data_IF_730594871255
#
_entry.id   IF_730594871255
#
_cell.length_a   1.000
_cell.length_b   1.000
_cell.length_c   1.000
_cell.angle_alpha   90.00
_cell.angle_beta   90.00
_cell.angle_gamma   90.00
#
_symmetry.space_group_name_H-M   'P 1'
#
loop_
_entity.id
_entity.type
_entity.pdbx_description
1 polymer ?
#
# COMPACT_ATOMS: atom_id res chain seq x y z
N UNK A 1 -11.68 -19.92 -20.84
CA UNK A 1 -12.19 -21.09 -21.89
C UNK A 1 -11.81 -22.64 -21.29
N UNK A 2 -10.68 -22.99 -20.72
CA UNK A 2 -10.17 -24.10 -20.28
C UNK A 2 -11.66 -24.52 -19.44
N UNK A 3 -11.56 -24.09 -18.48
CA UNK A 3 -12.34 -24.42 -16.88
C UNK A 3 -14.05 -25.27 -17.51
N UNK A 4 -14.65 -24.11 -18.69
CA UNK A 4 -15.96 -24.73 -19.26
C UNK A 4 -16.08 -26.14 -19.90
N UNK A 5 -14.79 -26.05 -20.13
CA UNK A 5 -14.04 -27.49 -21.61
C UNK A 5 -13.92 -28.53 -20.10
N UNK A 6 -13.42 -28.49 -19.17
CA UNK A 6 -13.54 -29.73 -17.92
C UNK A 6 -14.57 -29.81 -17.40
N UNK A 7 -15.33 -29.27 -17.28
CA UNK A 7 -17.39 -29.82 -16.54
C UNK A 7 -17.65 -30.56 -17.93
N UNK A 8 -17.83 -30.15 -19.64
CA UNK A 8 -18.73 -31.03 -20.62
C UNK A 8 -17.97 -32.44 -20.29
N UNK A 9 -17.01 -32.33 -20.44
CA UNK A 9 -15.94 -33.99 -20.77
C UNK A 9 -16.69 -34.93 -19.08
N UNK A 10 -16.86 -34.67 -18.39
CA UNK A 10 -17.90 -35.55 -17.17
C UNK A 10 -18.97 -35.46 -17.29
N UNK A 11 -19.77 -34.96 -18.48
CA UNK A 11 -21.42 -35.44 -18.09
C UNK A 11 -21.63 -35.99 -19.40
N UNK A 12 -21.02 -36.11 -20.26
CA UNK A 12 -20.99 -36.74 -21.33
C UNK A 12 -22.43 -36.31 -22.49
N UNK A 13 -22.54 -35.26 -22.76
CA UNK A 13 -23.09 -34.37 -23.47
C UNK A 13 -22.39 -34.15 -25.07
N UNK A 14 -23.33 -33.73 -25.69
CA UNK A 14 -23.00 -33.42 -27.47
C UNK A 14 -22.05 -32.29 -27.47
N UNK A 15 -20.75 -32.06 -27.41
CA UNK A 15 -20.03 -31.30 -27.59
C UNK A 15 -20.10 -29.92 -28.30
N UNK A 16 -20.96 -30.24 -29.39
CA UNK A 16 -21.11 -29.10 -30.08
C UNK A 16 -21.70 -27.98 -30.67
N UNK A 17 -23.03 -28.61 -29.41
CA UNK A 17 -24.57 -27.74 -29.57
C UNK A 17 -24.47 -26.42 -28.83
N UNK A 18 -24.34 -27.12 -27.85
CA UNK A 18 -23.76 -26.10 -26.17
C UNK A 18 -22.91 -24.78 -26.35
N UNK A 19 -21.96 -25.05 -26.50
CA UNK A 19 -20.76 -24.41 -27.03
C UNK A 19 -20.53 -23.05 -27.65
N UNK A 20 -21.21 -23.87 -28.92
CA UNK A 20 -21.55 -23.07 -29.85
C UNK A 20 -22.51 -22.18 -29.60
N UNK A 21 -24.43 -22.27 -29.69
CA UNK A 21 -25.23 -21.68 -28.86
C UNK A 21 -24.62 -21.07 -27.80
N UNK A 22 -24.03 -20.88 -26.57
CA UNK A 22 -23.36 -19.84 -25.99
C UNK A 22 -22.97 -19.14 -26.56
N UNK A 23 -21.66 -19.57 -27.19
CA UNK A 23 -20.63 -18.36 -28.06
C UNK A 23 -21.07 -17.64 -28.91
N UNK A 24 -22.23 -17.97 -29.29
CA UNK A 24 -23.13 -17.02 -30.31
C UNK A 24 -23.96 -16.43 -29.45
N UNK A 25 -24.47 -16.82 -28.28
CA UNK A 25 -25.19 -15.71 -27.42
C UNK A 25 -24.62 -14.57 -27.05
N UNK A 26 -23.43 -15.02 -26.32
CA UNK A 26 -21.96 -14.00 -25.95
C UNK A 26 -21.76 -12.81 -27.44
N UNK A 27 -21.73 -13.30 -28.27
CA UNK A 27 -21.36 -12.40 -29.61
C UNK A 27 -22.79 -11.70 -29.42
N UNK A 28 -24.18 -12.02 -29.61
CA UNK A 28 -25.28 -11.08 -29.63
C UNK A 28 -25.53 -10.30 -28.49
N UNK A 29 -24.90 -10.70 -27.05
CA UNK A 29 -24.76 -9.21 -26.07
C UNK A 29 -24.69 -7.35 -26.80
N UNK A 30 -24.53 -7.59 -27.85
CA UNK A 30 -24.68 -6.37 -28.99
C UNK A 30 -26.60 -6.17 -29.36
N UNK A 31 -27.12 -6.71 -29.06
CA UNK A 31 -28.53 -6.94 -29.28
C UNK A 31 -29.15 -6.39 -28.27
N UNK A 32 -29.61 -5.39 -27.66
CA UNK A 32 -30.10 -4.95 -26.29
C UNK A 32 -31.63 -5.79 -26.32
N UNK A 33 -32.49 -5.87 -27.46
CA UNK A 33 -33.60 -6.62 -27.45
C UNK A 33 -33.54 -8.48 -27.12
N UNK A 34 -32.52 -8.66 -26.95
CA UNK A 34 -32.04 -10.29 -26.31
C UNK A 34 -31.27 -10.25 -24.89
N UNK A 35 -30.51 -9.26 -24.69
CA UNK A 35 -29.87 -8.96 -23.95
C UNK A 35 -29.53 -9.77 -22.26
N UNK A 36 -31.00 -9.59 -22.25
CA UNK A 36 -31.41 -9.90 -20.91
C UNK A 36 -32.18 -11.66 -20.59
N UNK A 37 -32.78 -12.20 -22.03
CA UNK A 37 -32.61 -13.91 -22.00
C UNK A 37 -31.46 -14.67 -22.06
N UNK A 38 -30.19 -13.59 -23.10
CA UNK A 38 -29.02 -14.83 -22.97
C UNK A 38 -28.16 -14.31 -21.60
N UNK A 39 -28.18 -13.31 -21.14
CA UNK A 39 -28.14 -12.95 -19.98
C UNK A 39 -28.10 -14.03 -18.61
N UNK A 40 -29.26 -14.28 -18.56
CA UNK A 40 -30.12 -14.88 -18.03
C UNK A 40 -30.06 -16.37 -18.18
N UNK A 41 -30.14 -16.97 -18.98
CA UNK A 41 -29.26 -18.38 -19.28
C UNK A 41 -28.09 -18.87 -19.30
N UNK A 42 -27.18 -17.94 -19.45
CA UNK A 42 -25.60 -18.00 -18.79
C UNK A 42 -25.61 -18.08 -17.78
N UNK A 43 -25.87 -17.82 -16.33
CA UNK A 43 -26.15 -18.05 -15.53
C UNK A 43 -26.02 -19.91 -14.93
N UNK A 44 -26.75 -20.57 -15.63
CA UNK A 44 -27.32 -22.18 -16.06
C UNK A 44 -26.38 -22.74 -16.70
N UNK A 45 -24.87 -22.27 -17.22
CA UNK A 45 -24.57 -22.82 -17.74
C UNK A 45 -23.66 -24.15 -17.60
N UNK A 46 -22.79 -23.78 -16.26
CA UNK A 46 -22.85 -24.80 -15.33
C UNK A 46 -23.93 -26.34 -14.55
N UNK A 47 -25.35 -25.87 -14.96
CA UNK A 47 -25.95 -26.62 -14.62
C UNK A 47 -27.39 -26.89 -15.39
N UNK A 48 -27.39 -26.64 -17.01
CA UNK A 48 -27.66 -26.71 -18.18
C UNK A 48 -29.32 -27.53 -17.99
N UNK A 49 -29.95 -27.34 -18.39
CA UNK A 49 -31.31 -28.59 -18.34
C UNK A 49 -32.04 -28.78 -19.90
N UNK A 50 -33.13 -29.39 -20.10
CA UNK A 50 -33.94 -29.22 -21.06
C UNK A 50 -34.91 -28.09 -21.38
N UNK A 51 -35.51 -27.58 -20.39
CA UNK A 51 -36.07 -26.41 -20.20
C UNK A 51 -34.97 -24.97 -20.52
N UNK A 52 -33.56 -25.09 -20.38
CA UNK A 52 -33.12 -24.25 -20.71
C UNK A 52 -32.54 -24.33 -21.96
N UNK A 53 -32.83 -25.36 -22.76
CA UNK A 53 -32.33 -25.47 -24.00
C UNK A 53 -33.76 -25.22 -25.09
N UNK A 54 -34.95 -25.56 -24.69
CA UNK A 54 -35.99 -24.86 -25.48
C UNK A 54 -35.51 -23.47 -25.20
N UNK A 55 -35.13 -22.37 -24.13
CA UNK A 55 -35.35 -20.98 -24.08
C UNK A 55 -34.07 -20.53 -25.13
N UNK A 56 -32.84 -21.38 -25.02
CA UNK A 56 -31.58 -21.01 -26.38
C UNK A 56 -32.67 -20.95 -27.70
N UNK A 57 -33.45 -22.56 -27.85
CA UNK A 57 -33.84 -22.39 -29.40
C UNK A 57 -34.91 -21.46 -29.77
N UNK A 58 -35.78 -20.72 -28.57
CA UNK A 58 -36.68 -19.38 -28.94
C UNK A 58 -35.49 -18.40 -29.64
N UNK A 59 -34.67 -17.75 -28.33
CA UNK A 59 -33.84 -17.18 -28.83
C UNK A 59 -32.62 -16.90 -29.80
N UNK A 60 -32.68 -18.11 -30.58
CA UNK A 60 -31.92 -18.41 -31.68
C UNK A 60 -33.09 -18.14 -32.59
N UNK A 61 -34.50 -18.75 -32.46
CA UNK A 61 -35.08 -18.56 -33.52
C UNK A 61 -35.57 -17.06 -34.19
N UNK A 62 -35.92 -16.16 -32.73
CA UNK A 62 -36.10 -15.13 -32.79
C UNK A 62 -34.85 -14.34 -33.81
N UNK A 63 -33.60 -14.30 -33.07
CA UNK A 63 -32.64 -13.77 -34.20
C UNK A 63 -32.60 -13.77 -35.35
N UNK A 64 -33.21 -15.29 -35.53
CA UNK A 64 -33.23 -15.70 -37.36
C UNK A 64 -34.33 -15.08 -37.77
N UNK A 65 -35.83 -14.79 -37.59
CA UNK A 65 -36.58 -13.42 -37.93
C UNK A 65 -36.00 -12.18 -37.72
N UNK A 66 -35.18 -11.56 -37.17
CA UNK A 66 -35.09 -10.66 -36.73
C UNK A 66 -33.46 -10.16 -37.22
N UNK A 67 -33.13 -10.79 -38.12
CA UNK A 67 -31.66 -10.45 -38.25
C UNK A 67 -31.15 -8.79 -39.29
N UNK A 68 -32.54 -8.80 -40.07
CA UNK A 68 -32.39 -7.52 -40.55
C UNK A 68 -32.87 -6.31 -39.82
N UNK A 69 -32.90 -6.75 -38.37
CA UNK A 69 -33.23 -5.23 -37.49
C UNK A 69 -32.59 -5.22 -36.26
N UNK A 70 -32.45 -4.03 -36.73
CA UNK A 70 -31.58 -3.05 -35.99
C UNK A 70 -31.42 -1.52 -35.69
N UNK A 71 -30.58 -1.26 -34.41
CA UNK A 71 -31.41 0.04 -33.76
C UNK A 71 -30.23 1.12 -34.66
N UNK A 72 -31.12 2.08 -35.52
CA UNK A 72 -30.45 2.89 -36.26
C UNK A 72 -29.97 4.61 -35.12
N UNK A 73 -29.09 4.49 -34.85
CA UNK A 73 -28.81 5.84 -34.24
C UNK A 73 -28.60 7.22 -35.26
N UNK A 74 -28.79 8.31 -34.85
CA UNK A 74 -28.88 9.16 -35.96
C UNK A 74 -28.40 10.27 -35.10
N UNK A 75 -27.31 10.88 -35.83
CA UNK A 75 -26.86 12.12 -35.40
C UNK A 75 -27.78 13.31 -35.34
N UNK A 76 -27.73 13.98 -33.80
CA UNK A 76 -28.29 14.95 -33.29
C UNK A 76 -27.87 15.92 -33.03
N UNK A 77 -28.26 17.30 -33.19
CA UNK A 77 -27.55 18.47 -32.08
C UNK A 77 -27.83 18.67 -31.03
N UNK A 78 -29.01 18.24 -30.81
CA UNK A 78 -29.61 18.79 -29.14
C UNK A 78 -30.19 17.26 -28.78
N UNK A 79 -29.57 16.23 -28.55
CA UNK A 79 -29.65 15.26 -28.11
C UNK A 79 -29.83 14.93 -26.19
N UNK A 80 -30.43 14.52 -25.70
CA UNK A 80 -30.79 14.47 -24.07
C UNK A 80 -30.99 12.83 -23.79
N UNK A 81 -29.77 12.12 -23.91
CA UNK A 81 -30.08 10.60 -23.25
C UNK A 81 -31.03 10.36 -21.75
N UNK A 82 -32.19 10.14 -21.90
CA UNK A 82 -32.79 9.69 -20.67
C UNK A 82 -33.22 8.22 -20.80
N UNK A 83 -32.83 7.54 -19.69
CA UNK A 83 -33.41 5.95 -19.69
C UNK A 83 -34.51 5.73 -18.50
N UNK A 84 -34.96 4.68 -18.84
CA UNK A 84 -36.47 4.30 -18.36
C UNK A 84 -36.23 3.24 -17.15
N UNK A 85 -36.50 2.73 -16.37
CA UNK A 85 -36.77 1.29 -15.96
C UNK A 85 -38.18 1.21 -15.09
N UNK A 86 -38.80 0.11 -16.06
CA UNK A 86 -39.57 -0.70 -15.48
C UNK A 86 -39.67 -2.42 -15.16
N UNK A 87 -40.50 -2.38 -14.04
CA UNK A 87 -40.39 -3.63 -13.74
C UNK A 87 -41.57 -4.69 -13.07
N UNK A 88 -42.16 -5.71 -13.79
CA UNK A 88 -43.11 -6.71 -13.41
C UNK A 88 -42.53 -7.81 -13.27
N UNK A 89 -41.43 -7.81 -11.76
CA UNK A 89 -41.80 -8.97 -10.96
C UNK A 89 -42.74 -9.80 -10.89
N UNK A 90 -44.07 -9.48 -10.91
CA UNK A 90 -45.27 -10.04 -10.22
C UNK A 90 -45.34 -10.58 -11.00
N UNK A 91 -45.28 -11.15 -12.31
CA UNK A 91 -45.35 -12.05 -12.79
C UNK A 91 -44.50 -13.35 -13.52
N UNK A 92 -43.31 -13.32 -12.26
CA UNK A 92 -42.30 -14.19 -12.46
C UNK A 92 -43.64 -15.74 -12.15
N UNK A 93 -43.03 -16.57 -12.94
CA UNK A 93 -43.60 -18.16 -12.74
C UNK A 93 -42.84 -18.97 -11.65
N UNK A 94 -41.44 -18.66 -11.35
CA UNK A 94 -40.64 -19.32 -10.62
C UNK A 94 -40.60 -18.90 -9.35
N UNK A 95 -40.60 -17.98 -9.07
CA UNK A 95 -41.11 -17.23 -7.57
C UNK A 95 -41.92 -16.49 -7.13
N UNK A 96 -42.94 -15.85 -7.76
CA UNK A 96 -43.87 -15.19 -8.01
C UNK A 96 -43.78 -14.34 -6.63
N UNK A 97 -43.05 -13.44 -5.91
CA UNK A 97 -42.48 -12.75 -4.72
C UNK A 97 -42.64 -11.41 -5.39
N UNK A 98 -43.11 -11.03 -4.90
CA UNK A 98 -43.06 -9.24 -4.82
C UNK A 98 -42.67 -8.42 -4.11
N UNK A 99 -41.00 -8.48 -3.61
CA UNK A 99 -40.53 -7.74 -3.23
C UNK A 99 -40.22 -6.77 -4.03
N UNK A 100 -41.28 -5.80 -4.27
CA UNK A 100 -41.52 -4.43 -5.30
C UNK A 100 -40.38 -3.47 -5.25
N UNK A 101 -39.95 -3.47 -4.11
CA UNK A 101 -38.74 -2.41 -4.17
C UNK A 101 -37.11 -3.26 -4.63
N UNK A 102 -36.59 -4.61 -4.19
CA UNK A 102 -35.75 -5.20 -4.47
C UNK A 102 -35.44 -5.54 -5.58
N UNK A 103 -36.70 -6.25 -6.20
CA UNK A 103 -36.46 -6.60 -7.58
C UNK A 103 -36.24 -5.43 -8.55
N UNK A 104 -37.30 -4.15 -8.30
CA UNK A 104 -37.07 -2.91 -9.06
C UNK A 104 -35.57 -2.18 -9.02
N UNK A 105 -34.99 -2.30 -8.01
CA UNK A 105 -33.66 -2.30 -7.46
C UNK A 105 -32.76 -2.57 -8.41
N UNK A 106 -32.96 -4.06 -8.56
CA UNK A 106 -31.81 -4.68 -9.42
C UNK A 106 -31.94 -4.46 -11.02
N UNK A 107 -33.54 -4.28 -11.48
CA UNK A 107 -33.80 -4.08 -12.57
C UNK A 107 -33.20 -2.53 -13.25
N UNK A 108 -33.18 -1.13 -11.90
CA UNK A 108 -32.95 -0.44 -12.32
C UNK A 108 -31.00 -0.81 -12.44
N UNK A 109 -30.75 -1.29 -11.52
CA UNK A 109 -29.38 -2.01 -11.81
C UNK A 109 -28.44 -2.34 -13.04
N UNK A 110 -29.68 -3.11 -13.54
CA UNK A 110 -28.92 -3.82 -14.83
C UNK A 110 -29.54 -2.60 -16.39
N UNK A 111 -30.22 -1.70 -15.92
CA UNK A 111 -30.22 -0.53 -16.61
C UNK A 111 -29.52 0.80 -16.56
N UNK A 112 -28.89 1.03 -15.39
CA UNK A 112 -27.82 1.63 -15.81
C UNK A 112 -26.42 1.17 -16.21
N UNK A 113 -26.24 -0.65 -16.41
CA UNK A 113 -25.12 -0.69 -16.94
C UNK A 113 -25.79 -0.50 -17.99
N UNK A 114 -26.28 -0.62 -18.68
CA UNK A 114 -26.98 -0.75 -20.19
C UNK A 114 -26.73 0.99 -20.64
N UNK A 115 -26.75 1.48 -19.75
CA UNK A 115 -27.02 3.00 -19.90
C UNK A 115 -25.22 3.77 -19.66
N UNK A 116 -24.28 3.07 -19.70
CA UNK A 116 -22.97 3.16 -19.19
C UNK A 116 -22.37 2.73 -20.61
N UNK A 117 -22.86 1.99 -21.20
CA UNK A 117 -22.56 0.70 -22.17
C UNK A 117 -23.00 1.54 -23.41
N UNK A 118 -24.09 2.13 -23.41
CA UNK A 118 -24.58 3.31 -24.47
C UNK A 118 -24.16 4.31 -24.52
N UNK A 119 -23.36 5.42 -23.43
CA UNK A 119 -22.68 6.63 -23.43
C UNK A 119 -21.22 6.17 -24.46
N UNK A 120 -20.48 5.13 -24.24
CA UNK A 120 -19.36 4.74 -24.89
C UNK A 120 -19.59 5.05 -26.33
N UNK A 121 -21.02 4.18 -27.14
CA UNK A 121 -21.24 4.47 -28.68
C UNK A 121 -21.54 5.93 -29.08
N UNK A 122 -22.25 6.73 -28.14
CA UNK A 122 -22.29 7.85 -27.93
C UNK A 122 -21.52 8.69 -28.26
N UNK A 123 -20.22 8.93 -27.42
CA UNK A 123 -18.87 9.60 -27.30
C UNK A 123 -18.29 9.01 -28.79
N UNK A 124 -18.45 7.61 -29.23
CA UNK A 124 -18.21 7.37 -30.36
C UNK A 124 -18.61 8.17 -31.66
N UNK A 125 -19.85 8.28 -31.51
CA UNK A 125 -20.81 9.05 -32.52
C UNK A 125 -20.69 10.56 -32.55
N UNK A 126 -19.74 11.14 -32.07
CA UNK A 126 -19.26 12.57 -31.47
C UNK A 126 -20.47 13.18 -30.60
N UNK A 127 -21.97 12.21 -29.80
CA UNK A 127 -22.60 12.75 -29.14
C UNK A 127 -22.62 12.62 -27.52
N UNK A 128 -21.41 13.34 -27.33
CA UNK A 128 -21.15 13.32 -25.85
C UNK A 128 -22.11 13.84 -25.08
N UNK A 129 -22.90 13.18 -24.03
CA UNK A 129 -23.42 13.82 -23.04
C UNK A 129 -22.69 14.13 -22.06
N UNK A 130 -22.30 15.43 -21.77
CA UNK A 130 -20.97 15.94 -20.27
C UNK A 130 -22.53 15.52 -18.84
N UNK A 131 -23.46 16.03 -19.18
CA UNK A 131 -24.42 15.70 -17.98
C UNK A 131 -24.53 14.53 -17.47
N UNK A 132 -24.92 14.00 -16.17
CA UNK A 132 -25.82 13.33 -15.95
C UNK A 132 -26.58 12.47 -16.43
N UNK A 133 -26.48 11.29 -16.92
CA UNK A 133 -27.48 10.20 -17.38
C UNK A 133 -28.82 10.09 -16.56
N UNK A 134 -29.85 10.97 -16.86
CA UNK A 134 -31.29 10.81 -15.81
C UNK A 134 -31.75 9.22 -15.94
N UNK A 135 -32.55 8.89 -14.66
CA UNK A 135 -32.59 7.95 -14.94
C UNK A 135 -33.62 7.23 -13.87
N UNK A 136 -35.12 7.51 -14.82
CA UNK A 136 -36.23 7.53 -14.55
C UNK A 136 -36.97 6.46 -14.04
N UNK A 137 -37.02 5.93 -12.52
CA UNK A 137 -37.57 4.80 -12.11
C UNK A 137 -39.05 5.53 -11.40
N UNK A 138 -39.85 4.65 -11.67
CA UNK A 138 -41.08 4.58 -11.47
C UNK A 138 -41.73 3.97 -9.75
N UNK A 139 -40.85 3.73 -8.91
CA UNK A 139 -41.22 3.63 -7.55
C UNK A 139 -39.94 4.48 -6.78
N UNK A 140 -41.13 4.72 -5.91
CA UNK A 140 -40.47 5.74 -4.78
C UNK A 140 -39.49 5.26 -3.71
N UNK A 141 -40.02 3.38 -3.67
CA UNK A 141 -38.39 2.89 -2.05
C UNK A 141 -37.26 2.38 -2.90
N UNK A 142 -37.43 2.51 -4.22
CA UNK A 142 -36.08 2.15 -5.14
C UNK A 142 -35.42 3.37 -5.12
N UNK A 143 -35.79 4.54 -5.38
CA UNK A 143 -35.08 5.75 -5.09
C UNK A 143 -35.12 5.81 -4.05
N UNK A 144 -35.37 5.73 -2.69
CA UNK A 144 -35.29 6.24 -1.65
C UNK A 144 -33.56 5.07 -1.11
N UNK A 145 -33.96 4.05 -1.45
CA UNK A 145 -32.94 2.98 -1.04
C UNK A 145 -31.36 3.44 -2.15
N UNK A 146 -31.56 3.92 -3.05
CA UNK A 146 -30.34 4.16 -4.07
C UNK A 146 -29.97 6.13 -3.09
N UNK A 147 -30.63 6.56 -2.55
CA UNK A 147 -30.67 7.73 -2.07
C UNK A 147 -29.74 7.61 -0.30
N UNK A 148 -29.96 6.27 0.12
CA UNK A 148 -29.00 5.68 1.46
C UNK A 148 -28.08 5.04 1.23
N UNK A 149 -26.81 6.42 2.20
CA UNK A 149 -25.83 5.80 2.27
C UNK A 149 -25.44 4.45 3.07
N UNK A 150 -26.30 4.02 3.66
CA UNK A 150 -25.93 2.78 5.17
C UNK A 150 -25.96 1.90 4.50
N UNK A 151 -26.93 1.51 3.04
CA UNK A 151 -27.22 -0.21 2.98
C UNK A 151 -26.39 -0.46 2.27
N UNK A 152 -24.73 -0.60 2.94
CA UNK A 152 -23.96 -1.01 1.60
C UNK A 152 -23.32 -2.33 2.20
N UNK A 153 -23.77 -3.37 1.04
CA UNK A 153 -23.50 -4.55 0.67
C UNK A 153 -24.30 -5.40 -0.37
N UNK A 154 -23.48 -5.58 -1.77
CA UNK A 154 -24.18 -6.03 -2.79
C UNK A 154 -24.31 -4.83 -4.32
N UNK A 155 -24.85 -3.64 -3.99
CA UNK A 155 -25.11 -3.10 -5.59
C UNK A 155 -24.75 -1.96 -5.29
N UNK A 156 -23.48 -1.65 -5.09
CA UNK A 156 -22.35 0.31 -5.56
C UNK A 156 -21.67 0.03 -6.92
N UNK A 157 -22.55 -0.33 -7.65
CA UNK A 157 -21.87 -0.07 -9.08
C UNK A 157 -23.06 0.68 -9.98
N UNK A 158 -24.31 0.94 -9.68
CA UNK A 158 -25.39 1.25 -10.93
C UNK A 158 -26.39 2.44 -10.57
N UNK A 159 -26.29 2.87 -9.87
CA UNK A 159 -27.29 4.82 -9.58
C UNK A 159 -26.74 5.74 -9.13
N UNK A 160 -25.12 5.56 -9.18
CA UNK A 160 -24.84 7.19 -8.92
C UNK A 160 -23.65 7.46 -10.01
N UNK A 161 -24.29 6.90 -11.39
CA UNK A 161 -23.45 7.26 -12.82
C UNK A 161 -23.90 9.09 -12.85
N UNK A 162 -23.54 9.93 -11.73
CA UNK A 162 -23.38 11.37 -11.91
C UNK A 162 -22.93 11.96 -10.55
N UNK A 163 -21.38 11.24 -10.84
CA UNK A 163 -20.30 12.02 -9.52
C UNK A 163 -19.35 10.68 -9.87
N UNK A 164 -18.55 11.22 -10.35
CA UNK A 164 -16.66 10.77 -10.70
C UNK A 164 -16.33 10.82 -9.09
N UNK A 165 -17.10 10.51 -8.03
CA UNK A 165 -16.27 10.46 -6.62
C UNK A 165 -16.16 9.09 -6.69
N UNK A 166 -14.92 8.49 -6.81
CA UNK A 166 -14.54 7.39 -7.24
C UNK A 166 -14.76 6.04 -5.66
N UNK A 167 -15.70 5.54 -5.48
CA UNK A 167 -15.97 4.80 -4.38
C UNK A 167 -14.44 4.68 -3.75
N UNK A 168 -14.14 5.13 -2.40
CA UNK A 168 -12.53 5.22 -2.28
C UNK A 168 -12.31 3.75 -1.48
N UNK A 169 -11.68 3.10 -2.80
CA UNK A 169 -11.19 1.35 -2.51
C UNK A 169 -10.25 1.78 -1.24
N UNK A 170 -10.44 0.78 -0.04
CA UNK A 170 -9.97 0.61 0.86
C UNK A 170 -8.19 0.46 0.95
N UNK A 171 -7.27 1.24 1.32
CA UNK A 171 -6.11 1.00 0.78
C UNK A 171 -5.64 0.26 2.30
N UNK A 172 -5.07 -0.92 1.86
CA UNK A 172 -4.47 -2.06 2.71
C UNK A 172 -3.06 -1.20 3.65
N UNK A 173 -2.76 -1.84 4.78
CA UNK A 173 -1.89 -1.06 5.41
C UNK A 173 -1.43 -2.30 5.91
N UNK A 174 0.00 -2.01 6.63
CA UNK A 174 0.67 -2.98 7.72
C UNK A 174 1.47 -1.75 8.75
N UNK A 175 1.72 -2.73 9.83
CA UNK A 175 2.13 -1.59 11.32
C UNK A 175 3.41 -2.67 11.61
N UNK A 176 4.41 -2.50 11.32
CA UNK A 176 5.55 -3.15 11.28
C UNK A 176 6.37 -2.40 11.76
N UNK A 177 7.12 -3.30 13.16
CA UNK A 177 8.35 -3.17 14.18
C UNK A 177 9.38 -3.37 13.21
N UNK A 178 10.39 -2.42 13.28
CA UNK A 178 11.73 -2.59 12.21
C UNK A 178 12.72 -2.57 13.36
N UNK A 179 13.65 -2.99 12.84
CA UNK A 179 15.22 -3.45 13.77
C UNK A 179 14.53 -4.44 14.61
N UNK A 180 14.29 -5.30 14.94
CA UNK A 180 13.51 -6.40 16.12
C UNK A 180 13.15 -7.66 15.23
N UNK A 181 13.07 -8.64 16.36
CA UNK A 181 12.62 -9.54 15.98
C UNK A 181 11.19 -9.73 16.92
N UNK A 182 10.93 -9.35 17.75
CA UNK A 182 9.76 -9.16 18.71
C UNK A 182 8.93 -8.38 18.24
N UNK A 183 7.32 -8.56 18.41
CA UNK A 183 6.37 -7.52 18.28
C UNK A 183 6.72 -6.53 19.62
N UNK A 184 6.03 -5.18 19.37
CA UNK A 184 6.33 -4.37 20.71
C UNK A 184 7.83 -3.63 21.03
N UNK A 185 8.77 -4.35 20.52
CA UNK A 185 10.07 -3.61 20.46
C UNK A 185 10.57 -2.60 18.95
N UNK A 186 11.84 -2.66 18.87
CA UNK A 186 11.91 -1.83 17.33
C UNK A 186 11.49 -0.23 17.25
N UNK A 187 11.39 -0.14 15.97
CA UNK A 187 10.84 1.47 15.67
C UNK A 187 9.46 0.73 14.50
N UNK A 188 8.35 1.44 15.39
CA UNK A 188 6.88 0.99 14.23
C UNK A 188 7.24 2.33 13.63
N UNK A 189 6.66 1.46 12.00
CA UNK A 189 5.82 2.13 11.02
C UNK A 189 4.64 1.69 10.26
N UNK A 190 3.98 2.81 10.21
CA UNK A 190 2.70 2.10 9.23
C UNK A 190 3.44 1.58 7.65
N UNK A 191 2.97 1.35 7.10
CA UNK A 191 3.71 0.53 5.31
C UNK A 191 1.83 0.53 4.81
N UNK A 192 1.58 2.09 3.66
CA UNK A 192 0.81 2.00 3.04
C UNK A 192 0.30 1.62 1.59
N UNK A 193 -0.26 0.15 0.96
CA UNK A 193 -0.21 -0.13 -0.33
C UNK A 193 -1.23 0.53 -1.15
N UNK A 194 -0.33 1.17 -1.89
CA UNK A 194 -1.55 1.95 -2.50
C UNK A 194 -1.13 1.35 -4.62
N UNK A 195 -3.05 1.74 -4.82
CA UNK A 195 -2.62 1.43 -6.37
C UNK A 195 -1.84 2.68 -7.76
N UNK A 196 -2.15 3.44 -6.79
CA UNK A 196 -1.78 4.66 -7.22
C UNK A 196 -1.33 6.15 -6.39
N UNK A 197 -0.40 6.82 -6.83
CA UNK A 197 -0.76 8.14 -5.96
C UNK A 197 -1.71 8.59 -5.24
N UNK A 198 -1.51 9.14 -4.17
CA UNK A 198 -2.44 10.04 -3.87
C UNK A 198 -2.54 11.39 -3.35
N UNK A 199 -2.62 12.84 -3.17
CA UNK A 199 -2.79 13.91 -2.68
C UNK A 199 -1.66 13.74 -1.66
N UNK A 200 -0.86 14.67 -1.39
CA UNK A 200 0.12 14.80 -0.36
C UNK A 200 -0.81 15.47 0.93
N UNK A 201 -1.90 16.12 0.67
CA UNK A 201 -3.03 16.40 1.80
C UNK A 201 -3.23 14.87 2.59
N UNK A 202 -3.72 13.67 1.60
CA UNK A 202 -4.06 12.18 2.30
C UNK A 202 -3.38 11.86 2.96
N UNK A 203 -2.21 11.98 2.46
CA UNK A 203 -0.93 11.20 2.66
C UNK A 203 -0.21 11.18 4.13
N UNK A 204 -0.25 13.18 4.57
CA UNK A 204 -0.40 13.64 5.75
C UNK A 204 -1.34 13.39 6.55
N UNK A 205 -2.16 13.54 6.49
CA UNK A 205 -3.72 13.06 6.82
C UNK A 205 -3.87 11.85 7.26
N UNK A 206 -3.53 10.76 6.62
CA UNK A 206 -3.33 9.53 7.25
C UNK A 206 -2.50 9.21 8.26
N UNK A 207 -1.02 10.26 7.54
CA UNK A 207 0.29 9.82 8.86
C UNK A 207 -0.26 10.61 10.20
N UNK A 208 -1.02 11.75 10.21
CA UNK A 208 -1.40 12.07 11.27
C UNK A 208 -2.41 11.12 12.00
N UNK A 209 -3.17 10.66 11.53
CA UNK A 209 -4.02 9.62 11.75
C UNK A 209 -3.22 8.58 12.80
N UNK A 210 -2.44 7.42 11.86
CA UNK A 210 -1.47 6.69 12.59
C UNK A 210 -0.65 7.26 13.95
N UNK A 211 -0.58 8.36 13.22
CA UNK A 211 0.64 9.14 14.87
C UNK A 211 1.65 8.46 15.34
N UNK A 212 2.34 7.79 14.63
CA UNK A 212 3.56 6.39 14.57
C UNK A 212 5.14 7.57 13.92
N UNK A 213 5.97 7.10 14.20
CA UNK A 213 7.68 7.91 13.68
C UNK A 213 7.16 8.08 12.35
N UNK A 214 6.51 7.23 11.85
CA UNK A 214 6.66 7.37 9.96
C UNK A 214 5.40 6.46 9.30
N UNK A 215 4.38 6.97 8.51
CA UNK A 215 3.91 6.18 7.06
C UNK A 215 4.80 6.20 5.94
N UNK A 216 4.53 5.01 5.65
CA UNK A 216 5.24 4.49 4.38
C UNK A 216 3.92 4.75 2.73
N UNK A 217 4.31 4.98 1.84
CA UNK A 217 3.26 5.09 0.77
C UNK A 217 3.92 4.42 0.00
N UNK A 218 3.37 3.06 -0.44
CA UNK A 218 4.59 2.28 -1.52
C UNK A 218 3.57 2.28 -2.73
N UNK A 219 3.90 2.39 -4.16
CA UNK A 219 3.23 2.86 -5.12
C UNK A 219 4.21 1.72 -6.32
N UNK A 220 3.90 0.81 -6.67
CA UNK A 220 4.09 0.35 -8.06
C UNK A 220 4.45 1.30 -9.13
N UNK A 221 5.59 0.85 -9.54
CA UNK A 221 6.21 2.12 -10.70
C UNK A 221 5.87 0.60 -12.05
N UNK A 222 5.24 0.64 -12.89
CA UNK A 222 4.63 0.36 -14.14
C UNK A 222 5.55 -0.19 -15.35
N UNK A 223 5.85 -1.42 -16.24
CA UNK A 223 6.56 -1.77 -16.62
C UNK A 223 7.06 -0.97 -17.88
N UNK A 224 6.36 0.03 -18.37
CA UNK A 224 6.45 0.83 -19.32
C UNK A 224 7.57 1.70 -18.64
N UNK A 225 8.03 2.29 -17.56
CA UNK A 225 9.05 2.88 -17.33
C UNK A 225 9.96 2.49 -17.16
N UNK A 226 10.29 0.52 -17.07
CA UNK A 226 11.31 0.38 -16.11
C UNK A 226 12.23 0.14 -17.39
N UNK A 227 13.32 0.14 -17.21
CA UNK A 227 14.78 -0.05 -17.84
C UNK A 227 14.85 -2.22 -18.02
N UNK A 228 14.58 -2.16 -16.61
CA UNK A 228 15.31 -3.43 -16.71
C UNK A 228 13.73 -4.21 -16.17
N UNK A 229 13.28 -5.39 -16.71
CA UNK A 229 12.32 -6.02 -16.40
C UNK A 229 12.61 -7.03 -15.48
N UNK A 230 13.66 -7.55 -15.07
CA UNK A 230 13.93 -8.19 -13.63
C UNK A 230 14.29 -7.31 -12.14
N UNK A 231 13.48 -6.48 -11.98
CA UNK A 231 13.79 -5.29 -10.91
C UNK A 231 12.64 -4.96 -10.60
N UNK A 232 12.14 -5.08 -9.43
CA UNK A 232 10.64 -4.66 -8.82
C UNK A 232 11.23 -3.18 -7.83
N UNK A 233 10.58 -2.43 -8.92
CA UNK A 233 10.33 -0.97 -8.31
C UNK A 233 8.91 -0.37 -7.65
N UNK A 234 9.65 -0.13 -6.60
CA UNK A 234 8.38 0.95 -6.25
C UNK A 234 8.66 2.54 -5.92
N UNK A 235 7.60 3.12 -6.06
CA UNK A 235 7.91 4.36 -5.37
C UNK A 235 7.88 4.29 -3.77
N UNK A 236 8.49 5.32 -2.81
CA UNK A 236 8.44 5.20 -1.84
C UNK A 236 8.32 6.72 -1.22
N UNK A 237 7.22 6.93 -0.26
CA UNK A 237 6.98 7.84 0.20
C UNK A 237 6.91 8.37 1.86
N UNK A 238 7.68 8.55 2.45
CA UNK A 238 7.55 8.50 4.04
C UNK A 238 7.15 9.76 4.91
N UNK A 239 5.81 10.17 5.72
CA UNK A 239 5.39 11.20 6.25
C UNK A 239 5.50 10.99 7.91
N UNK A 240 6.15 11.94 8.55
CA UNK A 240 5.57 12.46 10.12
C UNK A 240 4.24 12.20 9.94
N UNK A 241 3.76 12.58 11.60
CA UNK A 241 2.75 13.26 11.90
C UNK A 241 2.16 14.76 11.37
N UNK A 242 3.80 15.52 10.60
CA UNK A 242 3.69 16.63 10.58
C UNK A 242 4.46 17.13 9.23
N UNK A 243 5.08 16.17 8.60
CA UNK A 243 5.43 16.35 7.19
C UNK A 243 5.75 15.42 6.44
N UNK A 244 5.81 15.41 5.58
CA UNK A 244 7.12 14.45 4.25
C UNK A 244 8.74 14.26 4.82
N UNK A 245 9.18 13.42 4.71
CA UNK A 245 10.24 13.63 5.16
C UNK A 245 11.49 12.88 3.77
N UNK A 246 12.33 13.42 3.51
CA UNK A 246 13.22 12.73 2.14
C UNK A 246 14.03 11.58 2.20
N UNK A 247 14.28 10.92 3.37
CA UNK A 247 14.88 9.76 4.03
C UNK A 247 14.39 9.34 5.26
N UNK A 248 14.14 8.05 5.41
CA UNK A 248 13.57 7.12 6.77
C UNK A 248 14.36 5.91 6.10
N UNK A 249 14.87 5.86 7.41
CA UNK A 249 15.99 4.14 7.37
C UNK A 249 14.90 3.02 7.80
N UNK A 250 14.09 3.39 8.98
CA UNK A 250 13.80 1.84 9.91
C UNK A 250 11.91 1.63 8.93
N UNK A 251 11.87 2.69 8.11
CA UNK A 251 10.39 2.92 7.49
C UNK A 251 10.46 2.11 5.89
N UNK A 252 12.23 2.31 5.89
CA UNK A 252 12.67 2.36 4.33
C UNK A 252 12.34 0.17 4.34
N UNK A 253 13.15 -0.17 5.50
CA UNK A 253 13.59 -1.45 6.36
C UNK A 253 11.91 -1.99 6.34
N UNK A 254 11.48 -1.70 7.06
CA UNK A 254 9.41 -2.12 7.53
C UNK A 254 8.85 -2.31 5.74
N UNK A 255 9.24 -1.07 4.79
CA UNK A 255 8.74 -1.26 3.46
C UNK A 255 8.69 -2.77 2.87
N UNK A 256 10.52 -2.82 2.38
CA UNK A 256 11.03 -3.88 2.33
C UNK A 256 10.22 -5.24 2.96
N UNK A 257 10.10 -4.78 3.82
CA UNK A 257 9.62 -6.40 4.84
C UNK A 257 8.26 -6.85 4.32
N UNK A 258 7.40 -5.81 4.16
CA UNK A 258 5.81 -5.87 3.62
C UNK A 258 6.31 -6.64 2.20
N UNK A 259 6.97 -6.24 1.46
CA UNK A 259 6.79 -6.49 0.45
C UNK A 259 7.41 -7.58 0.04
N UNK A 260 8.77 -8.13 0.66
CA UNK A 260 9.27 -9.62 0.65
C UNK A 260 8.29 -10.28 1.29
N UNK A 261 7.68 -10.07 2.62
CA UNK A 261 6.78 -10.87 3.08
C UNK A 261 5.54 -11.40 2.54
N UNK A 262 4.80 -10.39 1.96
CA UNK A 262 3.42 -10.46 1.01
C UNK A 262 3.28 -11.40 0.00
N UNK A 263 4.53 -11.75 -0.65
CA UNK A 263 4.73 -12.33 -2.33
C UNK A 263 4.20 -11.58 -2.96
N UNK A 264 4.39 -10.12 -2.76
CA UNK A 264 4.37 -9.08 -4.02
C UNK A 264 5.86 -9.21 -5.07
N UNK A 265 6.50 -9.18 -4.45
CA UNK A 265 8.26 -9.68 -5.18
C UNK A 265 8.75 -10.81 -5.36
N UNK A 266 8.96 -11.82 -6.02
CA UNK A 266 9.51 -12.60 -6.33
C UNK A 266 11.47 -12.70 -6.48
N UNK A 267 11.90 -11.53 -6.25
CA UNK A 267 13.23 -11.24 -6.60
C UNK A 267 14.21 -10.84 -4.96
N UNK A 268 14.83 -11.50 -4.27
CA UNK A 268 15.36 -10.66 -3.24
C UNK A 268 16.15 -9.56 -3.20
N UNK A 269 16.02 -8.47 -4.44
CA UNK A 269 16.33 -7.10 -4.32
C UNK A 269 15.07 -6.40 -4.48
N UNK A 270 15.15 -5.23 -3.81
CA UNK A 270 13.77 -4.03 -4.44
C UNK A 270 14.60 -3.29 -4.70
N UNK A 271 14.12 -2.10 -5.38
CA UNK A 271 14.52 -0.52 -5.50
C UNK A 271 13.54 0.06 -4.98
N UNK A 272 13.67 1.40 -4.32
CA UNK A 272 12.90 2.33 -4.36
C UNK A 272 13.18 3.58 -5.08
N UNK A 273 12.16 3.90 -5.61
CA UNK A 273 12.50 5.49 -6.30
C UNK A 273 11.53 7.09 -5.16
N UNK A 274 12.76 7.27 -4.43
CA UNK A 274 12.63 7.98 -3.40
C UNK A 274 12.88 9.46 -3.69
N UNK A 275 12.51 11.03 -2.81
CA UNK A 275 12.92 12.43 -3.11
C UNK A 275 14.92 12.13 -2.93
N UNK A 276 15.43 11.11 -2.23
CA UNK A 276 16.59 11.31 -2.08
C UNK A 276 17.60 10.39 -3.01
N UNK A 277 16.68 10.17 -4.14
CA UNK A 277 17.60 8.97 -4.79
C UNK A 277 16.67 7.43 -4.85
N UNK A 278 17.30 6.99 -5.69
CA UNK A 278 16.98 5.44 -5.26
C UNK A 278 17.87 4.31 -4.25
N UNK A 279 17.06 4.02 -3.40
CA UNK A 279 17.18 3.17 -2.48
C UNK A 279 17.22 1.74 -2.78
N UNK A 280 18.06 0.84 -2.18
CA UNK A 280 18.14 -0.90 -2.85
C UNK A 280 17.99 -1.45 -1.30
N UNK A 281 16.78 -2.40 -1.34
CA UNK A 281 16.65 -3.29 -0.11
C UNK A 281 16.89 -4.82 -0.82
N UNK A 282 17.63 -5.59 0.04
CA UNK A 282 18.46 -6.63 -0.49
C UNK A 282 18.02 -7.79 0.89
N UNK A 283 17.40 -9.19 0.60
CA UNK A 283 17.23 -9.99 1.42
C UNK A 283 18.64 -10.55 1.58
N UNK A 284 18.86 -10.70 2.95
CA UNK A 284 19.90 -12.11 3.05
C UNK A 284 20.06 -12.62 3.86
N UNK A 285 20.15 -14.04 3.87
CA UNK A 285 20.63 -15.00 4.96
C UNK A 285 21.37 -14.83 6.02
N UNK A 286 21.29 -15.05 7.31
CA UNK A 286 21.71 -14.76 8.53
C UNK A 286 23.25 -14.40 8.42
N UNK A 287 23.50 -13.46 9.05
CA UNK A 287 25.06 -13.36 9.41
C UNK A 287 25.69 -13.92 10.58
N UNK A 288 26.75 -14.95 10.16
CA UNK A 288 27.08 -15.88 11.54
C UNK A 288 27.65 -15.45 12.14
N UNK A 289 26.43 -15.01 12.98
CA UNK A 289 26.46 -14.70 14.71
C UNK A 289 26.78 -16.30 15.32
N UNK A 290 28.59 -15.84 15.60
CA UNK A 290 28.92 -16.83 15.93
C UNK A 290 28.34 -18.56 15.85
N UNK A 291 29.40 -19.73 16.93
CA UNK A 291 28.87 -20.80 16.74
C UNK A 291 27.70 -21.20 17.84
N UNK A 292 26.35 -21.05 17.52
CA UNK A 292 24.88 -21.13 18.07
C UNK A 292 24.27 -20.22 17.73
N UNK A 293 23.87 -19.85 16.67
CA UNK A 293 22.79 -19.09 16.09
C UNK A 293 22.12 -19.86 15.36
N UNK A 294 20.66 -20.04 15.56
CA UNK A 294 19.73 -20.89 14.74
C UNK A 294 19.76 -19.80 13.35
N UNK A 295 19.87 -20.72 12.31
CA UNK A 295 19.69 -20.41 10.65
C UNK A 295 18.54 -20.34 10.75
N UNK A 296 17.55 -19.03 10.89
CA UNK A 296 16.06 -18.85 10.40
C UNK A 296 15.84 -17.67 10.93
N UNK A 297 17.17 -16.32 10.21
CA UNK A 297 16.45 -15.23 10.34
C UNK A 297 16.63 -14.64 8.85
N UNK A 298 15.76 -14.74 8.31
CA UNK A 298 15.97 -13.11 7.41
C UNK A 298 15.93 -11.85 7.59
N UNK A 299 17.21 -11.52 7.56
CA UNK A 299 17.76 -10.04 7.30
C UNK A 299 17.62 -9.11 6.03
N UNK A 300 17.00 -7.86 6.39
CA UNK A 300 17.32 -7.04 5.06
C UNK A 300 17.85 -6.26 4.99
N UNK A 301 19.15 -5.97 4.42
CA UNK A 301 20.09 -5.02 4.09
C UNK A 301 19.43 -3.93 3.27
N UNK A 302 19.98 -2.62 3.62
CA UNK A 302 19.67 -1.37 3.14
C UNK A 302 21.07 -1.16 3.04
N UNK A 303 21.26 -0.36 1.65
CA UNK A 303 22.54 0.93 1.13
C UNK A 303 22.30 2.25 1.29
N UNK A 304 23.13 3.05 2.29
CA UNK A 304 23.43 4.34 2.72
C UNK A 304 24.50 4.91 2.17
N UNK A 305 24.71 6.47 2.01
CA UNK A 305 25.44 6.91 2.16
C UNK A 305 26.18 7.42 3.19
N UNK A 306 27.48 7.05 3.58
CA UNK A 306 28.04 7.26 4.88
C UNK A 306 28.38 8.73 4.80
N UNK A 307 27.66 9.24 6.44
CA UNK A 307 27.94 10.50 6.61
C UNK A 307 29.26 11.19 6.83
N UNK A 308 29.86 12.35 7.19
CA UNK A 308 30.95 12.53 7.75
C UNK A 308 31.13 13.33 8.53
N UNK A 309 31.50 12.88 9.69
CA UNK A 309 31.47 14.08 11.21
C UNK A 309 32.48 15.06 11.05
N UNK A 310 32.46 16.01 11.65
CA UNK A 310 33.13 17.41 12.45
C UNK A 310 33.42 17.61 13.26
N UNK A 311 35.04 17.56 13.59
CA UNK A 311 35.12 18.46 15.38
C UNK A 311 33.94 19.86 15.68
N UNK A 312 33.23 19.79 16.81
CA UNK A 312 32.05 20.26 17.15
C UNK A 312 33.45 21.33 18.53
N UNK A 313 33.97 22.99 18.03
CA UNK A 313 34.39 23.67 18.73
C UNK A 313 33.25 24.71 18.94
N UNK A 314 32.53 24.83 20.27
CA UNK A 314 32.01 25.91 20.93
C UNK A 314 31.73 26.01 22.13
N UNK A 315 31.36 27.05 22.63
CA UNK A 315 31.10 27.28 23.46
C UNK A 315 30.09 26.84 24.49
N UNK A 316 29.52 26.00 23.89
CA UNK A 316 27.84 25.02 23.98
C UNK A 316 27.93 23.76 24.53
N UNK A 317 29.29 23.80 25.21
CA UNK A 317 29.51 22.58 25.85
C UNK A 317 29.15 21.92 27.33
N UNK A 318 29.08 22.96 27.73
CA UNK A 318 27.82 23.22 28.64
C UNK A 318 27.15 23.18 29.02
N UNK A 319 25.88 24.25 27.92
CA UNK A 319 24.90 23.59 27.46
C UNK A 319 24.14 21.86 26.83
N UNK A 320 25.18 21.43 26.58
CA UNK A 320 24.84 20.23 25.95
C UNK A 320 25.13 19.39 27.08
N UNK A 321 26.23 19.20 28.18
CA UNK A 321 26.29 18.76 29.24
C UNK A 321 24.94 18.79 29.99
N UNK A 322 24.43 20.31 30.49
CA UNK A 322 23.43 20.34 31.25
C UNK A 322 22.15 19.61 30.98
N UNK A 323 22.06 19.59 29.58
CA UNK A 323 20.87 18.73 28.25
C UNK A 323 20.89 17.47 28.83
N UNK A 324 22.10 16.67 28.64
CA UNK A 324 22.38 15.17 29.17
C UNK A 324 22.13 15.51 30.73
N UNK A 325 21.96 16.20 31.03
CA UNK A 325 22.35 16.14 32.93
C UNK A 325 23.27 15.40 32.94
N UNK A 326 24.65 16.13 32.80
CA UNK A 326 26.28 16.02 33.08
C UNK A 326 26.39 14.44 33.47
N UNK A 327 25.52 13.84 32.14
CA UNK A 327 26.48 12.51 31.76
C UNK A 327 27.98 12.91 31.32
N UNK A 328 28.29 11.32 31.50
CA UNK A 328 30.25 11.40 31.46
C UNK A 328 30.39 11.58 29.86
N UNK A 329 30.70 12.76 29.31
CA UNK A 329 30.67 12.84 27.92
C UNK A 329 32.03 13.18 27.65
N UNK A 330 32.80 11.96 26.48
CA UNK A 330 34.40 11.88 26.54
C UNK A 330 34.45 12.90 24.45
N UNK A 331 33.63 12.99 24.07
CA UNK A 331 33.74 13.54 23.03
C UNK A 331 32.29 14.13 22.00
N UNK A 332 31.87 15.12 21.31
CA UNK A 332 31.50 16.00 20.70
C UNK A 332 31.80 16.05 19.52
N UNK A 333 31.06 15.54 18.24
CA UNK A 333 31.28 15.97 16.97
C UNK A 333 29.90 16.39 16.27
N UNK A 334 29.79 16.61 15.15
CA UNK A 334 28.86 17.18 14.11
C UNK A 334 28.53 16.70 12.77
N UNK A 335 27.39 16.20 12.54
CA UNK A 335 27.31 15.46 11.29
C UNK A 335 27.07 16.59 10.50
N UNK A 336 27.66 16.03 9.01
CA UNK A 336 27.35 17.00 7.85
C UNK A 336 25.95 16.91 6.89
N UNK A 337 25.46 16.15 7.40
CA UNK A 337 23.91 15.48 7.26
C UNK A 337 23.17 15.82 7.69
N UNK A 338 21.93 16.22 8.00
CA UNK A 338 20.63 16.47 8.95
C UNK A 338 21.22 17.51 10.21
N UNK A 339 22.94 18.09 10.33
CA UNK A 339 23.02 19.21 10.98
C UNK A 339 23.15 18.94 12.78
N UNK A 340 23.22 16.95 13.17
CA UNK A 340 23.20 16.82 14.38
C UNK A 340 24.27 16.66 15.29
N UNK A 341 24.04 16.72 16.20
CA UNK A 341 25.58 16.57 17.46
C UNK A 341 25.14 15.21 17.44
N UNK A 342 26.92 14.66 17.44
CA UNK A 342 26.85 13.11 17.85
C UNK A 342 27.74 13.15 19.32
N UNK A 343 27.17 13.04 19.99
CA UNK A 343 27.71 12.73 21.77
C UNK A 343 28.02 11.33 22.52
N UNK A 344 29.61 11.02 22.41
CA UNK A 344 30.27 10.00 22.70
C UNK A 344 30.01 10.14 24.53
N UNK A 345 29.42 9.21 25.15
CA UNK A 345 29.36 8.73 26.46
C UNK A 345 30.51 7.66 26.88
N UNK A 346 30.56 7.62 27.81
CA UNK A 346 32.03 7.27 28.50
C UNK A 346 31.49 5.43 28.77
N UNK A 347 30.56 5.38 28.44
CA UNK A 347 29.98 3.92 28.31
C UNK A 347 28.47 3.50 27.60
N UNK A 348 28.25 2.51 27.22
CA UNK A 348 26.83 2.01 26.87
C UNK A 348 25.80 1.86 28.05
N UNK A 349 26.73 1.61 29.26
CA UNK A 349 25.56 1.89 29.93
C UNK A 349 25.26 3.64 30.56
N UNK A 350 26.12 4.35 30.53
CA UNK A 350 25.71 5.64 30.84
C UNK A 350 24.67 6.04 29.51
N UNK A 351 24.90 5.68 28.14
CA UNK A 351 23.59 5.79 27.36
C UNK A 351 22.42 4.94 27.60
N UNK A 352 22.14 3.67 28.15
CA UNK A 352 21.05 2.98 28.76
C UNK A 352 20.34 3.86 30.72
N UNK A 353 21.33 4.41 30.97
CA UNK A 353 20.67 5.23 31.95
C UNK A 353 20.57 6.80 32.00
N UNK A 354 20.79 7.37 30.79
CA UNK A 354 20.62 8.65 30.44
C UNK A 354 19.22 9.37 30.75
N UNK A 355 18.82 9.85 31.40
CA UNK A 355 17.81 10.92 31.19
C UNK A 355 17.96 12.37 31.22
N UNK A 356 17.76 12.69 29.78
CA UNK A 356 17.52 13.72 29.21
C UNK A 356 16.99 14.97 29.60
N UNK A 357 17.32 16.05 29.39
CA UNK A 357 15.99 17.48 29.55
C UNK A 357 15.60 17.46 28.13
N UNK A 358 14.47 16.91 27.42
CA UNK A 358 13.94 16.97 26.29
C UNK A 358 13.71 18.53 25.46
N UNK A 359 13.35 19.38 27.00
CA UNK A 359 13.23 20.76 26.94
C UNK A 359 14.58 21.64 26.27
N UNK A 360 15.65 21.09 27.08
CA UNK A 360 17.15 21.59 27.07
C UNK A 360 17.88 21.23 25.65
N UNK A 361 17.19 19.82 25.09
CA UNK A 361 17.72 19.73 24.05
C UNK A 361 16.92 20.42 23.00
N UNK A 362 16.30 20.51 23.37
CA UNK A 362 15.40 21.69 21.78
C UNK A 362 16.47 22.98 21.72
N UNK A 363 16.85 23.17 22.76
CA UNK A 363 17.44 24.58 23.06
C UNK A 363 18.82 24.71 22.25
N UNK A 364 19.54 23.28 21.99
CA UNK A 364 20.91 22.76 21.95
C UNK A 364 21.08 23.29 20.22
N UNK A 365 22.16 23.61 20.13
CA UNK A 365 22.49 23.71 18.42
C UNK A 365 22.09 22.46 17.90
N UNK A 366 22.78 22.34 16.30
CA UNK A 366 21.78 21.18 15.60
C UNK A 366 20.48 20.76 15.22
N UNK A 367 20.19 19.74 14.41
CA UNK A 367 19.07 19.37 14.31
C UNK A 367 18.63 18.28 15.42
N UNK A 368 19.40 17.68 16.19
CA UNK A 368 19.02 16.76 17.32
C UNK A 368 20.82 16.11 17.93
N UNK A 369 19.46 15.12 18.73
CA UNK A 369 21.46 14.82 20.09
C UNK A 369 21.22 13.12 19.31
N UNK A 370 22.41 12.68 18.77
CA UNK A 370 22.90 11.28 18.64
C UNK A 370 23.83 10.54 20.05
N UNK A 371 23.20 10.18 21.18
CA UNK A 371 24.11 9.81 22.22
C UNK A 371 24.22 8.24 21.95
N UNK A 372 25.96 7.60 21.62
CA UNK A 372 26.24 6.74 22.17
C UNK A 372 27.32 6.64 23.22
N UNK A 373 27.95 5.19 23.15
CA UNK A 373 28.82 5.03 24.16
C UNK A 373 29.28 3.35 23.96
N UNK A 374 30.47 3.05 24.30
CA UNK A 374 30.81 1.43 24.03
C UNK A 374 30.57 0.47 24.93
N UNK A 375 29.78 -0.53 23.94
CA UNK A 375 28.80 -1.53 25.25
C UNK A 375 29.44 -2.37 25.66
N UNK A 376 29.03 -2.64 26.75
CA UNK A 376 29.88 -4.05 27.21
C UNK A 376 30.36 -4.91 26.90
N UNK A 377 31.27 -5.58 27.30
CA UNK A 377 32.00 -6.74 26.68
C UNK A 377 31.41 -8.38 25.90
N UNK A 378 30.50 -7.86 27.24
CA UNK A 378 29.12 -9.34 27.63
C UNK A 378 28.27 -9.48 27.12
N UNK A 379 27.78 -8.27 26.46
CA UNK A 379 27.02 -8.11 25.29
C UNK A 379 26.88 -7.99 24.09
N UNK A 380 27.80 -8.87 23.77
CA UNK A 380 27.45 -9.16 22.05
C UNK A 380 27.58 -7.79 21.03
N UNK A 381 27.61 -6.65 21.08
CA UNK A 381 27.13 -5.78 20.59
C UNK A 381 28.70 -4.62 20.95
N UNK A 382 28.89 -3.83 19.80
CA UNK A 382 30.07 -2.72 19.81
C UNK A 382 29.76 -1.85 20.55
N UNK A 383 28.77 -1.13 20.25
CA UNK A 383 28.49 -0.03 20.94
C UNK A 383 26.83 0.23 20.97
N UNK A 384 26.24 1.15 22.37
CA UNK A 384 24.61 1.38 22.49
C UNK A 384 24.74 3.03 22.12
N UNK A 385 23.56 3.09 20.98
CA UNK A 385 22.82 4.23 20.98
C UNK A 385 21.35 4.61 21.66
N UNK A 386 21.04 6.14 21.39
CA UNK A 386 20.00 7.03 21.48
C UNK A 386 19.73 8.07 20.96
N UNK A 387 18.66 8.76 20.76
CA UNK A 387 18.88 9.99 19.57
C UNK A 387 17.53 10.29 20.15
N UNK A 388 17.93 11.11 19.70
CA UNK A 388 16.57 12.76 20.41
C UNK A 388 16.22 14.12 19.17
N UNK A 389 15.25 13.73 18.91
CA UNK A 389 14.75 15.19 17.94
C UNK A 389 13.69 15.90 18.34
N UNK A 390 13.68 16.91 19.52
CA UNK A 390 12.31 17.70 19.94
C UNK A 390 12.09 18.64 18.76
N UNK A 391 13.50 19.09 18.20
CA UNK A 391 12.84 20.12 17.48
C UNK A 391 11.89 19.55 16.33
N UNK A 392 11.78 17.85 16.16
CA UNK A 392 10.79 17.92 14.81
C UNK A 392 9.29 16.92 15.18
N UNK A 393 9.55 17.24 16.98
CA UNK A 393 8.52 16.73 17.82
C UNK A 393 8.65 15.58 17.61
N UNK A 394 9.74 14.39 18.14
CA UNK A 394 10.35 13.31 18.30
C UNK A 394 10.93 13.41 19.31
N UNK A 395 10.52 13.54 21.20
CA UNK A 395 11.26 14.04 21.88
C UNK A 395 12.36 12.02 21.97
N UNK A 396 12.28 11.60 22.07
CA UNK A 396 13.60 10.35 21.60
C UNK A 396 12.77 9.41 20.66
N UNK A 397 13.62 9.22 19.26
CA UNK A 397 13.27 8.05 17.93
C UNK A 397 13.57 6.56 18.38
N UNK A 398 12.87 5.66 18.81
CA UNK A 398 12.89 4.41 18.95
C UNK A 398 14.61 3.50 18.42
N UNK A 399 14.48 3.82 17.37
CA UNK A 399 15.93 3.47 16.66
C UNK A 399 15.96 4.32 15.18
N UNK A 400 16.94 5.39 15.25
CA UNK A 400 17.29 6.19 13.94
C UNK A 400 18.13 5.25 13.18
N UNK A 401 17.90 4.22 11.89
CA UNK A 401 18.31 3.90 11.02
C UNK A 401 19.53 5.05 10.27
N UNK A 402 18.89 6.60 9.72
CA UNK A 402 19.88 7.25 9.39
C UNK A 402 21.15 7.94 10.14
N UNK A 403 20.73 7.64 11.82
CA UNK A 403 21.90 8.33 12.45
C UNK A 403 22.81 7.46 12.31
N UNK A 404 22.98 5.90 11.90
CA UNK A 404 23.84 5.00 11.73
C UNK A 404 24.88 5.39 10.52
N UNK A 405 24.40 6.12 9.51
CA UNK A 405 25.14 7.10 8.53
C UNK A 405 26.14 7.98 9.00
N UNK A 406 26.03 8.54 10.31
CA UNK A 406 27.01 9.17 10.78
C UNK A 406 28.02 8.18 11.95
N UNK A 407 27.39 7.47 13.05
CA UNK A 407 27.79 6.76 13.94
C UNK A 407 28.55 5.74 13.79
N UNK A 408 28.00 4.91 12.60
CA UNK A 408 28.88 3.98 12.28
C UNK A 408 30.35 3.86 11.55
N UNK A 409 30.52 5.19 10.76
CA UNK A 409 31.66 5.36 10.38
C UNK A 409 32.84 6.19 11.58
N UNK A 410 32.18 6.43 12.55
CA UNK A 410 32.82 7.21 14.04
C UNK A 410 33.19 6.14 14.31
N UNK A 411 32.55 5.20 14.86
CA UNK A 411 32.94 3.25 15.37
C UNK A 411 33.62 2.92 14.99
N UNK A 412 33.69 2.64 13.75
CA UNK A 412 34.42 1.58 12.94
C UNK A 412 36.02 2.42 13.07
N UNK A 413 35.92 3.44 12.55
CA UNK A 413 37.28 3.53 13.05
C UNK A 413 38.07 3.88 13.92
N UNK A 414 37.06 4.38 15.09
CA UNK A 414 37.86 4.61 16.52
C UNK A 414 37.97 3.23 17.00
N UNK A 415 37.23 2.10 16.79
CA UNK A 415 37.49 0.87 17.35
C UNK A 415 38.35 -0.33 15.91
N UNK A 416 38.23 0.68 15.13
CA UNK A 416 39.14 -0.75 13.76
C UNK A 416 38.33 -1.49 13.32
N UNK A 417 37.18 -1.59 13.50
CA UNK A 417 36.64 -2.68 13.21
C UNK A 417 35.42 -1.96 12.34
N UNK A 418 34.89 -2.77 10.88
CA UNK A 418 33.79 -2.63 9.56
C UNK A 418 33.32 -2.99 9.89
N UNK A 419 32.26 -4.29 10.47
CA UNK A 419 31.29 -5.06 10.60
C UNK A 419 30.77 -4.31 12.40
N UNK A 420 29.58 -3.86 12.42
CA UNK A 420 29.54 -3.14 14.14
C UNK A 420 28.34 -4.05 13.95
N UNK A 421 28.17 -4.32 15.51
CA UNK A 421 26.64 -4.85 15.97
C UNK A 421 26.27 -3.43 16.91
N UNK A 422 25.25 -3.38 16.90
CA UNK A 422 24.48 -2.10 17.53
C UNK A 422 23.30 -2.44 18.33
N UNK A 423 23.37 -1.84 19.42
CA UNK A 423 21.74 -1.95 20.43
C UNK A 423 21.46 -0.67 20.48
N UNK A 424 20.04 -0.41 19.84
CA UNK A 424 19.39 1.11 20.08
C UNK A 424 18.89 0.66 21.41
N UNK A 425 19.32 1.64 22.10
CA UNK A 425 19.25 1.13 23.98
C UNK A 425 17.74 2.43 24.12
N UNK A 426 16.83 2.54 23.50
CA UNK A 426 16.21 3.19 23.84
C UNK A 426 14.58 2.04 24.64
N UNK A 427 14.00 2.86 24.99
CA UNK A 427 12.61 2.32 25.87
C UNK A 427 12.37 0.79 25.46
N UNK A 428 11.96 1.24 24.19
CA UNK A 428 11.34 -0.13 22.27
C UNK A 428 12.50 -1.22 22.87
N UNK A 429 13.88 -0.68 22.91
CA UNK A 429 15.37 -1.56 22.29
C UNK A 429 14.78 -2.26 20.84
N UNK A 430 16.14 -2.19 20.41
CA UNK A 430 16.30 -2.38 18.95
C UNK A 430 17.83 -3.10 18.55
N UNK A 431 17.84 -3.65 17.60
CA UNK A 431 19.29 -4.48 16.52
C UNK A 431 19.12 -3.76 15.27
N UNK A 432 20.81 -3.40 15.00
CA UNK A 432 20.94 -2.63 13.89
C UNK A 432 22.56 -3.62 13.38
N UNK A 433 22.75 -4.50 12.30
CA UNK A 433 24.23 -4.56 12.33
C UNK A 433 24.43 -3.33 10.91
N UNK A 434 25.51 -3.11 10.88
CA UNK A 434 26.21 -2.24 9.81
C UNK A 434 27.47 -2.71 9.66
N UNK A 435 27.52 -2.85 8.36
CA UNK A 435 29.03 -2.91 7.34
C UNK A 435 29.11 -1.49 6.88
N UNK A 436 30.32 -1.08 7.28
CA UNK A 436 30.77 0.43 6.99
C UNK A 436 32.06 0.06 5.69
N UNK A 437 31.52 0.15 4.70
CA UNK A 437 32.88 0.21 3.48
C UNK A 437 33.45 1.68 2.97
N UNK A 438 34.84 1.87 3.51
CA UNK A 438 35.23 3.06 3.78
C UNK A 438 35.84 3.62 2.41
N UNK A 439 36.16 2.57 1.69
CA UNK A 439 36.55 2.55 0.13
C UNK A 439 35.34 3.14 -0.61
N UNK A 440 34.19 3.09 -0.96
CA UNK A 440 32.82 3.38 -1.43
C UNK A 440 32.35 4.34 -0.71
N UNK A 441 32.51 4.83 0.59
CA UNK A 441 31.95 5.92 1.45
C UNK A 441 30.43 5.08 1.82
N UNK A 442 30.33 3.72 1.58
CA UNK A 442 28.43 3.30 2.14
C UNK A 442 28.97 2.75 3.23
N UNK A 443 27.48 2.51 4.01
CA UNK A 443 27.10 1.66 4.88
C UNK A 443 25.95 0.20 4.41
N UNK A 444 26.00 -0.26 4.87
CA UNK A 444 25.25 -1.67 4.50
C UNK A 444 24.23 -2.08 5.96
N UNK A 445 23.27 -1.38 5.89
CA UNK A 445 22.49 -1.95 7.21
C UNK A 445 21.58 -2.69 7.24
N UNK A 446 21.62 -3.95 8.20
CA UNK A 446 20.80 -5.25 8.57
C UNK A 446 20.17 -4.76 9.18
N UNK A 447 18.56 -5.23 9.39
CA UNK A 447 17.77 -5.38 10.64
C UNK A 447 16.79 -6.39 9.99
N UNK A 448 16.03 -7.07 11.43
CA UNK A 448 14.89 -7.64 10.77
C UNK A 448 13.70 -6.82 11.49
N UNK A 449 12.65 -7.51 11.39
CA UNK A 449 11.22 -6.75 11.03
C UNK A 449 9.99 -7.97 11.60
N UNK A 450 9.09 -7.53 12.21
CA UNK A 450 7.87 -8.15 12.66
C UNK A 450 6.91 -7.27 12.17
N UNK A 451 5.73 -7.62 11.16
CA UNK A 451 4.70 -7.22 11.43
C UNK A 451 3.71 -7.74 12.39
N UNK A 452 2.95 -6.69 12.89
CA UNK A 452 2.30 -6.28 14.15
C UNK A 452 0.73 -5.98 14.40
N UNK A 453 0.69 -5.53 13.26
CA UNK A 453 -0.81 -5.12 12.32
C UNK A 453 -1.11 -5.33 11.20
N UNK A 454 -2.17 -5.58 10.89
CA UNK A 454 -2.75 -5.53 8.96
C UNK A 454 -4.11 -5.21 9.07
N UNK A 455 -4.31 -4.52 8.45
CA UNK A 455 -5.58 -4.03 7.84
C UNK A 455 -6.15 -3.07 6.77
N UNK A 456 -7.44 -2.35 6.79
CA UNK A 456 -7.17 -1.46 5.47
C UNK A 456 -7.70 -0.10 6.51
N UNK A 457 -7.21 1.32 5.75
CA UNK A 457 -8.07 2.48 5.87
C UNK A 457 -8.94 2.39 5.04
N UNK A 458 -10.19 2.69 5.93
CA UNK A 458 -11.70 3.33 5.13
C UNK A 458 -11.42 4.90 4.98
N UNK A 459 -11.90 4.63 3.45
CA UNK A 459 -12.23 5.94 3.02
C UNK A 459 -13.55 6.84 2.86
#
# INVERSE_FOLDING_TARGET
MEMTRCMLYEKELPKNLWAEAASTAVFLLNRPDIIFAVSMLSRFMHCASEVHLQAVKRIVRYVKGTVDYGVKYTHSQNFQFHVYSDSDWGGSIDDMKSTTAEAEYVTATAVVNQAIWLRRILADLHMEQKEPTQILVDNQAVISISNNHTHVGICQVVLCCVCSTMAKKPVKYFVVDAFTESAFKGNPAAVCLLEEEKEDSWMQGVATEFNLSETCYLTPIAESERSDISLNRFRLRWFTPATEVELCGHATLASAHVLFSSGLVKSDIIEFVTLSGVLTAKKVSGINDGEGASEDGLFIELEFPADTVTEFNSADISQISAALNDAPIIDIKRTTVGDHLLVELASGKDVVELQPDIGAIAKCPGGGILVSGTAPPESGFDYYCRTFFPKVGINEDPITGSAQCALAPYWAKKMGKWDLSVYAASPRGGVVHVHFDDQSKRILMRGKAVTVMNGCVMI
#
